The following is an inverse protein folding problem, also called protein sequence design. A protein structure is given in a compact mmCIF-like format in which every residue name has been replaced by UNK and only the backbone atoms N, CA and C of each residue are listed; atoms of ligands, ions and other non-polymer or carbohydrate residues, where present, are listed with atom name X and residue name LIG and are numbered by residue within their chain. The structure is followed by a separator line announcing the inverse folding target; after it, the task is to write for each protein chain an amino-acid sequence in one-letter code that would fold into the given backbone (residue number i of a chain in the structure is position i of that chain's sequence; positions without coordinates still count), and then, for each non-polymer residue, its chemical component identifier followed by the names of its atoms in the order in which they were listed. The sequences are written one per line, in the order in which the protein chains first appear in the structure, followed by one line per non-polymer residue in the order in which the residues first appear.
data_IF_531561362635
#
_entry.id   IF_531561362635
#
_cell.length_a   1.000
_cell.length_b   1.000
_cell.length_c   1.000
_cell.angle_alpha   90.00
_cell.angle_beta   90.00
_cell.angle_gamma   90.00
#
_symmetry.space_group_name_H-M   'P 1'
#
loop_
_entity.id
_entity.type
_entity.pdbx_description
1 polymer ?
#
# COMPACT_ATOMS: atom_id res chain seq x y z
N UNK A 1 7.36 -3.21 -27.84
CA UNK A 1 5.98 -3.25 -26.86
C UNK A 1 6.20 -2.46 -25.30
N UNK A 2 5.53 -1.73 -25.71
CA UNK A 2 5.66 -0.89 -23.74
C UNK A 2 4.87 -1.82 -22.32
N UNK A 3 6.16 -1.72 -21.83
CA UNK A 3 5.45 -2.35 -20.52
C UNK A 3 3.77 -2.28 -19.91
N UNK A 4 3.50 -3.42 -19.53
CA UNK A 4 1.87 -3.20 -18.75
C UNK A 4 1.81 -2.19 -17.53
N UNK A 5 1.24 -1.52 -16.84
CA UNK A 5 1.00 -1.28 -15.43
C UNK A 5 1.62 -2.39 -14.73
N UNK A 6 0.82 -3.78 -15.24
CA UNK A 6 1.12 -4.61 -14.05
C UNK A 6 2.08 -5.38 -14.05
N UNK A 7 3.17 -5.55 -15.08
CA UNK A 7 4.64 -5.67 -15.25
C UNK A 7 5.36 -4.82 -14.25
N UNK A 8 5.60 -3.74 -14.73
CA UNK A 8 6.11 -2.43 -13.94
C UNK A 8 5.70 -2.71 -12.55
N UNK A 9 4.92 -2.89 -11.95
CA UNK A 9 4.49 -3.21 -10.81
C UNK A 9 5.17 -4.12 -10.05
N UNK A 10 5.16 -5.38 -10.87
CA UNK A 10 6.01 -6.48 -10.79
C UNK A 10 7.04 -6.38 -10.64
N UNK A 11 8.11 -5.89 -11.43
CA UNK A 11 9.28 -5.15 -11.49
C UNK A 11 9.28 -4.22 -10.38
N UNK A 12 9.00 -3.36 -9.92
CA UNK A 12 9.28 -2.19 -8.37
C UNK A 12 9.06 -3.65 -7.36
N UNK A 13 8.35 -4.36 -7.35
CA UNK A 13 8.02 -5.45 -5.83
C UNK A 13 9.29 -6.05 -6.01
N UNK A 14 10.12 -6.40 -7.07
CA UNK A 14 11.40 -7.06 -7.02
C UNK A 14 12.30 -6.38 -6.57
N UNK A 15 12.25 -5.15 -6.33
CA UNK A 15 13.58 -4.41 -5.85
C UNK A 15 13.58 -3.54 -4.18
N UNK A 16 12.15 -4.00 -3.82
CA UNK A 16 11.99 -4.09 -2.43
C UNK A 16 13.05 -4.46 -1.10
N UNK A 17 14.11 -6.08 -1.74
CA UNK A 17 14.82 -5.44 -0.73
C UNK A 17 16.36 -4.65 -0.76
N UNK A 18 16.38 -4.16 -2.32
CA UNK A 18 17.27 -3.44 -2.43
C UNK A 18 17.23 -1.71 -1.99
N UNK A 19 15.55 -1.48 -1.92
CA UNK A 19 15.21 -0.44 -1.42
C UNK A 19 14.95 -0.17 0.26
N UNK A 20 14.98 -1.09 0.49
CA UNK A 20 15.53 -1.74 2.31
C UNK A 20 16.53 -1.32 2.43
N UNK A 21 17.52 -2.06 1.90
CA UNK A 21 18.96 -1.64 1.97
C UNK A 21 19.58 -0.27 2.16
N UNK A 22 19.17 0.31 0.79
CA UNK A 22 19.40 2.10 1.08
C UNK A 22 18.28 3.00 1.79
N UNK A 23 17.66 2.56 2.53
CA UNK A 23 17.04 3.06 3.82
C UNK A 23 17.79 2.40 5.31
N UNK A 24 18.44 1.61 5.25
CA UNK A 24 19.16 0.97 6.01
C UNK A 24 20.89 2.07 5.95
N UNK A 25 21.04 2.14 5.19
CA UNK A 25 22.57 2.82 4.62
C UNK A 25 22.37 4.24 4.90
N UNK A 26 21.04 4.93 4.51
CA UNK A 26 20.82 6.09 4.66
C UNK A 26 20.67 6.41 6.28
N UNK A 27 19.79 5.54 7.21
CA UNK A 27 19.94 5.62 8.57
C UNK A 27 21.35 5.16 9.09
N UNK A 28 21.93 5.01 9.05
CA UNK A 28 23.53 4.45 9.34
C UNK A 28 24.25 5.59 8.97
N UNK A 29 24.17 6.35 8.48
CA UNK A 29 25.36 6.82 7.78
C UNK A 29 25.07 8.59 8.33
N UNK A 30 26.41 8.43 9.33
CA UNK A 30 26.54 10.04 10.10
C UNK A 30 26.92 11.07 9.39
N UNK A 31 27.00 11.00 8.12
CA UNK A 31 27.15 12.16 6.88
C UNK A 31 25.50 12.58 6.40
N UNK A 32 24.70 11.61 6.59
CA UNK A 32 23.47 12.02 6.15
C UNK A 32 22.92 13.01 6.54
N UNK A 33 21.93 14.19 6.37
CA UNK A 33 21.57 14.73 7.04
C UNK A 33 20.44 14.26 8.10
N UNK A 34 20.28 14.66 9.22
CA UNK A 34 19.57 14.48 10.32
C UNK A 34 18.34 13.74 9.75
N UNK A 35 17.36 14.84 8.89
CA UNK A 35 15.94 14.73 8.49
C UNK A 35 16.26 13.89 7.71
N UNK A 36 17.01 13.25 6.73
CA UNK A 36 17.02 12.35 5.79
C UNK A 36 17.29 10.92 6.69
N UNK A 37 17.85 10.80 7.73
CA UNK A 37 18.26 9.38 8.47
C UNK A 37 16.52 9.43 9.13
N UNK A 38 15.94 10.13 9.72
CA UNK A 38 14.38 10.02 10.73
C UNK A 38 13.51 9.57 9.38
N UNK A 39 13.92 10.01 8.42
CA UNK A 39 12.56 9.60 6.95
C UNK A 39 13.34 7.85 6.83
N UNK A 40 14.19 7.70 6.80
CA UNK A 40 14.75 6.50 6.24
C UNK A 40 14.59 5.44 7.66
N UNK A 41 14.27 5.56 8.73
CA UNK A 41 13.84 4.87 9.95
C UNK A 41 12.25 4.92 10.53
N UNK A 42 11.87 5.95 9.99
CA UNK A 42 10.27 6.07 9.73
C UNK A 42 9.49 5.04 8.81
N UNK A 43 9.98 5.35 7.48
CA UNK A 43 9.80 4.31 6.01
C UNK A 43 10.51 2.85 6.57
N UNK A 44 11.22 2.43 7.20
CA UNK A 44 11.72 0.92 7.94
C UNK A 44 10.19 0.78 9.00
N UNK A 45 10.08 1.49 10.09
CA UNK A 45 9.16 1.06 10.90
C UNK A 45 7.82 0.94 10.40
N UNK A 46 7.39 1.78 9.81
CA UNK A 46 5.85 1.69 8.82
C UNK A 46 5.74 0.47 8.41
N UNK A 47 6.38 -0.01 7.24
CA UNK A 47 6.90 -1.40 6.88
C UNK A 47 6.24 -2.42 7.51
N UNK A 48 7.28 -2.48 8.73
CA UNK A 48 7.22 -3.68 9.80
C UNK A 48 6.13 -3.93 10.98
N UNK A 49 5.48 -2.62 10.51
CA UNK A 49 4.68 -2.47 11.80
C UNK A 49 3.73 -1.74 11.28
N UNK A 50 3.40 -1.33 10.10
CA UNK A 50 2.54 -0.37 9.72
C UNK A 50 2.55 0.79 10.52
N UNK A 51 1.38 1.30 9.98
CA UNK A 51 1.67 3.25 9.97
C UNK A 51 0.65 3.31 11.26
N UNK A 52 1.16 4.14 12.25
CA UNK A 52 0.06 4.64 13.28
C UNK A 52 -1.67 5.07 12.93
N UNK A 53 -2.87 4.38 13.29
CA UNK A 53 -3.52 4.44 12.93
C UNK A 53 -3.90 5.93 13.10
N UNK A 54 -4.22 6.50 12.17
CA UNK A 54 -4.87 8.00 11.53
C UNK A 54 -6.27 8.29 12.27
N UNK A 55 -6.36 9.20 13.65
CA UNK A 55 -7.69 9.10 14.24
C UNK A 55 -8.02 9.85 13.14
N UNK A 56 -9.35 9.20 12.98
CA UNK A 56 -10.62 10.05 12.13
C UNK A 56 -11.44 11.12 12.85
N UNK A 57 -10.94 12.06 12.27
CA UNK A 57 -11.54 13.63 13.32
C UNK A 57 -13.25 13.19 12.34
N UNK A 58 -14.21 12.87 13.43
CA UNK A 58 -15.16 12.83 13.16
C UNK A 58 -15.51 14.34 13.19
N UNK A 59 -15.92 15.03 11.76
CA UNK A 59 -16.97 16.16 11.57
C UNK A 59 -18.45 15.59 11.70
N UNK A 60 -18.59 16.64 13.08
CA UNK A 60 -19.99 16.64 13.50
C UNK A 60 -21.04 15.50 12.90
N UNK A 61 -21.51 14.92 13.58
CA UNK A 61 -23.19 13.96 13.61
C UNK A 61 -22.88 13.09 12.19
N UNK A 62 -22.46 11.66 12.38
CA UNK A 62 -22.75 10.70 11.67
C UNK A 62 -21.51 9.84 11.69
N UNK A 63 -21.73 8.66 12.04
CA UNK A 63 -20.92 7.27 11.75
C UNK A 63 -20.49 6.92 10.08
N UNK A 64 -19.13 6.55 10.29
CA UNK A 64 -18.57 6.28 9.50
C UNK A 64 -19.15 4.75 9.16
N UNK A 65 -20.33 4.79 8.36
CA UNK A 65 -20.82 3.64 7.43
C UNK A 65 -19.85 3.27 6.21
N UNK A 66 -18.87 2.63 7.06
CA UNK A 66 -18.05 1.91 5.53
C UNK A 66 -19.04 0.96 5.01
N UNK A 67 -19.93 1.25 4.06
CA UNK A 67 -20.54 0.26 3.04
C UNK A 67 -20.20 -0.16 1.81
N UNK A 68 -19.63 -1.34 1.91
CA UNK A 68 -19.22 -2.48 1.20
C UNK A 68 -20.73 -3.28 0.55
N UNK A 69 -21.38 -3.05 0.13
CA UNK A 69 -22.29 -3.69 -0.64
C UNK A 69 -21.77 -4.30 -1.86
N UNK A 70 -21.68 -5.65 -1.38
CA UNK A 70 -21.53 -6.99 -2.20
C UNK A 70 -22.36 -7.31 -2.99
N UNK A 71 -23.08 -7.36 -4.24
CA UNK A 71 -24.05 -8.14 -4.67
C UNK A 71 -23.71 -9.30 -5.82
N UNK A 72 -24.14 -10.72 -5.19
CA UNK A 72 -23.71 -11.69 -6.46
C UNK A 72 -24.81 -12.43 -7.17
N UNK A 73 -25.22 -11.54 -8.07
CA UNK A 73 -26.49 -12.31 -8.93
C UNK A 73 -25.93 -13.76 -9.84
N UNK A 74 -26.76 -14.54 -9.65
CA UNK A 74 -26.95 -16.13 -10.23
C UNK A 74 -27.36 -16.23 -11.25
N UNK A 75 -27.29 -15.53 -12.63
CA UNK A 75 -28.06 -15.90 -13.56
C UNK A 75 -27.74 -17.69 -13.99
N UNK A 76 -28.98 -18.33 -14.42
CA UNK A 76 -29.41 -19.82 -14.46
C UNK A 76 -29.00 -19.52 -16.22
N UNK A 77 -28.01 -20.43 -16.82
CA UNK A 77 -27.88 -19.92 -17.99
C UNK A 77 -29.50 -20.73 -18.84
N UNK A 78 -29.87 -19.82 -19.67
CA UNK A 78 -31.11 -20.47 -20.28
C UNK A 78 -30.47 -21.57 -21.25
N UNK A 79 -31.67 -22.78 -21.24
CA UNK A 79 -31.42 -23.82 -21.75
C UNK A 79 -31.79 -23.43 -23.86
N UNK A 80 -30.70 -23.51 -24.20
CA UNK A 80 -30.63 -23.39 -25.46
C UNK A 80 -31.59 -24.33 -26.67
N UNK A 81 -32.18 -24.88 -25.87
CA UNK A 81 -33.68 -26.27 -26.72
C UNK A 81 -34.56 -26.46 -26.29
N UNK A 82 -35.78 -25.60 -26.76
CA UNK A 82 -37.06 -25.65 -26.70
C UNK A 82 -37.98 -25.24 -28.20
#
# INVERSE_FOLDING_TARGET
MPRSVTEIRSLARSHTRTALNVLVAVMRNTKATPPARIAAANAILDRGWGKATQAIENGDDGALELIHRIERVIVHPENPDS
#
